data_IF_789301888712
#
_entry.id   IF_789301888712
#
_cell.length_a   1.000
_cell.length_b   1.000
_cell.length_c   1.000
_cell.angle_alpha   90.00
_cell.angle_beta   90.00
_cell.angle_gamma   90.00
#
_symmetry.space_group_name_H-M   'P 1'
#
loop_
_entity.id
_entity.type
_entity.pdbx_description
1 polymer ?
#
# COMPACT_ATOMS: atom_id res chain seq x y z
N UNK A 1 13.74 -51.40 -48.41
CA UNK A 1 13.24 -50.81 -46.71
C UNK A 1 14.38 -49.63 -46.56
N UNK A 2 13.82 -48.25 -47.50
CA UNK A 2 14.63 -46.94 -46.97
C UNK A 2 14.09 -46.43 -45.94
N UNK A 3 14.91 -45.90 -45.14
CA UNK A 3 15.39 -45.38 -43.79
C UNK A 3 14.90 -44.00 -44.07
N UNK A 4 13.82 -42.96 -43.74
CA UNK A 4 13.48 -41.90 -44.17
C UNK A 4 14.32 -40.86 -43.57
N UNK A 5 15.34 -40.21 -44.58
CA UNK A 5 16.36 -39.43 -44.23
C UNK A 5 16.41 -38.38 -43.21
N UNK A 6 16.60 -38.50 -42.14
CA UNK A 6 17.40 -37.40 -40.88
C UNK A 6 17.84 -36.51 -41.59
N UNK A 7 16.65 -35.64 -40.85
CA UNK A 7 16.50 -34.00 -41.23
C UNK A 7 17.37 -33.14 -40.94
N UNK A 8 18.21 -31.94 -41.22
CA UNK A 8 19.33 -31.90 -40.62
C UNK A 8 19.18 -30.26 -40.58
N UNK A 9 19.90 -29.20 -39.56
CA UNK A 9 19.80 -28.06 -39.74
C UNK A 9 20.93 -27.83 -40.44
N UNK A 10 20.99 -26.30 -40.82
CA UNK A 10 21.84 -25.46 -41.42
C UNK A 10 23.55 -25.72 -40.69
N UNK A 11 23.92 -25.76 -39.67
CA UNK A 11 24.89 -26.48 -39.25
C UNK A 11 25.07 -27.88 -38.68
N UNK A 12 24.31 -28.74 -39.68
CA UNK A 12 24.61 -30.42 -39.12
C UNK A 12 23.79 -31.04 -37.92
N UNK A 13 23.16 -30.29 -37.31
CA UNK A 13 22.91 -31.08 -36.35
C UNK A 13 21.54 -31.65 -36.90
N UNK A 14 21.10 -32.74 -35.95
CA UNK A 14 19.35 -33.26 -36.28
C UNK A 14 18.98 -32.65 -35.13
N UNK A 15 17.50 -32.57 -36.80
CA UNK A 15 16.30 -31.47 -36.06
C UNK A 15 15.31 -32.78 -35.80
N UNK A 16 15.28 -32.83 -34.79
CA UNK A 16 14.12 -33.72 -34.08
C UNK A 16 12.70 -33.11 -34.54
N UNK A 17 11.93 -33.97 -35.38
CA UNK A 17 10.53 -33.78 -35.61
C UNK A 17 9.89 -34.00 -33.92
N UNK A 18 9.50 -32.55 -33.95
CA UNK A 18 8.61 -32.24 -32.60
C UNK A 18 7.10 -32.85 -33.74
N UNK A 19 6.98 -34.01 -32.42
CA UNK A 19 5.31 -33.82 -33.24
C UNK A 19 4.59 -33.19 -32.77
N UNK A 20 3.16 -33.63 -33.59
CA UNK A 20 2.41 -31.81 -33.46
C UNK A 20 1.87 -32.29 -32.11
N UNK A 21 1.63 -33.35 -31.49
CA UNK A 21 1.02 -33.47 -30.29
C UNK A 21 2.15 -32.90 -29.23
N UNK A 22 3.60 -32.69 -29.57
CA UNK A 22 4.30 -32.67 -28.73
C UNK A 22 4.77 -31.10 -28.51
N UNK A 23 4.02 -30.16 -29.32
CA UNK A 23 3.65 -28.48 -29.65
C UNK A 23 1.83 -28.71 -28.96
N UNK A 24 1.24 -29.51 -28.92
CA UNK A 24 -0.26 -29.15 -28.21
C UNK A 24 -0.15 -29.44 -26.70
N UNK A 25 0.50 -30.40 -26.43
CA UNK A 25 0.76 -30.44 -25.02
C UNK A 25 1.44 -29.21 -23.98
N UNK A 26 2.18 -28.60 -25.26
CA UNK A 26 3.18 -27.62 -24.19
C UNK A 26 1.97 -26.32 -25.08
N UNK A 27 1.41 -25.98 -25.72
CA UNK A 27 0.79 -25.14 -25.38
C UNK A 27 -0.38 -25.14 -24.62
N UNK A 28 -1.06 -26.44 -24.34
CA UNK A 28 -2.09 -26.59 -22.98
C UNK A 28 -1.46 -26.26 -21.81
N UNK A 29 -0.39 -26.56 -21.59
CA UNK A 29 0.43 -26.27 -20.40
C UNK A 29 0.46 -24.81 -19.87
N UNK A 30 1.21 -23.94 -21.46
CA UNK A 30 1.43 -22.47 -20.95
C UNK A 30 0.13 -21.97 -20.77
N UNK A 31 -1.32 -22.17 -21.78
CA UNK A 31 -2.46 -22.00 -21.44
C UNK A 31 -3.19 -22.13 -19.89
N UNK A 32 -2.56 -23.63 -19.53
CA UNK A 32 -3.05 -23.99 -18.05
C UNK A 32 -2.52 -22.38 -16.71
N UNK A 33 -1.14 -22.36 -17.75
CA UNK A 33 0.21 -21.23 -16.65
C UNK A 33 -0.67 -19.95 -16.85
N UNK A 34 -0.98 -19.64 -18.05
CA UNK A 34 -1.59 -17.95 -18.11
C UNK A 34 -2.91 -18.09 -17.37
N UNK A 35 -3.83 -19.17 -17.12
CA UNK A 35 -5.01 -19.49 -16.57
C UNK A 35 -4.79 -18.98 -14.73
N UNK A 36 -3.31 -19.53 -14.75
CA UNK A 36 -3.44 -19.72 -13.16
C UNK A 36 -2.84 -18.08 -12.64
N UNK A 37 -1.72 -17.38 -13.33
CA UNK A 37 -1.66 -16.30 -13.30
C UNK A 37 -1.97 -15.27 -13.79
N UNK A 38 -3.36 -15.41 -14.72
CA UNK A 38 -4.07 -14.46 -14.93
C UNK A 38 -5.36 -14.22 -13.37
N UNK A 39 -5.89 -15.37 -13.28
CA UNK A 39 -6.64 -15.30 -11.70
C UNK A 39 -5.71 -14.62 -10.51
N UNK A 40 -4.58 -14.15 -10.58
CA UNK A 40 -4.03 -13.55 -9.72
C UNK A 40 -3.75 -11.84 -9.75
N UNK A 41 -4.11 -11.23 -11.32
CA UNK A 41 -3.99 -10.15 -11.12
C UNK A 41 -5.16 -9.42 -11.17
N UNK A 42 -6.35 -10.02 -11.19
CA UNK A 42 -8.06 -9.60 -11.25
C UNK A 42 -8.72 -9.59 -9.27
N UNK A 43 -7.77 -10.79 -8.66
CA UNK A 43 -8.85 -11.20 -7.69
C UNK A 43 -7.88 -10.89 -6.38
N UNK A 44 -8.56 -10.29 -4.99
CA UNK A 44 -8.25 -10.12 -4.03
C UNK A 44 -8.02 -11.66 -3.41
N UNK A 45 -7.18 -11.97 -3.19
CA UNK A 45 -6.73 -13.73 -3.27
C UNK A 45 -6.93 -13.94 -1.56
N UNK A 46 -7.90 -14.99 -1.57
CA UNK A 46 -8.06 -15.32 -0.53
C UNK A 46 -6.89 -15.91 0.17
N UNK A 47 -6.31 -15.59 1.89
CA UNK A 47 -5.19 -15.83 2.89
C UNK A 47 -5.11 -17.37 2.71
N UNK A 48 -4.09 -18.27 2.01
CA UNK A 48 -4.03 -19.38 2.28
C UNK A 48 -3.12 -19.72 3.45
N UNK A 49 -3.72 -20.13 4.43
CA UNK A 49 -3.47 -20.57 5.63
C UNK A 49 -2.59 -21.40 5.86
N UNK A 50 -1.17 -21.82 5.20
CA UNK A 50 -0.41 -22.49 4.94
C UNK A 50 0.92 -22.00 4.37
N UNK A 51 2.07 -21.23 5.47
CA UNK A 51 3.26 -21.48 4.87
C UNK A 51 4.44 -20.82 5.86
N UNK A 52 5.31 -21.66 6.30
CA UNK A 52 6.17 -20.98 7.35
C UNK A 52 7.32 -19.85 6.90
N UNK A 53 6.36 -19.41 5.77
CA UNK A 53 6.97 -18.10 5.12
C UNK A 53 6.89 -16.91 6.15
N UNK A 54 7.54 -15.67 5.77
CA UNK A 54 7.77 -14.72 7.21
C UNK A 54 6.56 -13.95 6.08
N UNK A 55 5.46 -13.64 6.58
CA UNK A 55 4.14 -13.16 5.79
C UNK A 55 4.76 -11.67 5.68
N UNK A 56 5.28 -11.63 3.91
CA UNK A 56 5.27 -10.46 3.84
C UNK A 56 3.74 -9.73 3.41
N UNK A 57 3.43 -8.77 4.10
CA UNK A 57 2.99 -7.83 4.25
C UNK A 57 2.96 -6.52 2.90
N UNK A 58 2.58 -6.64 1.70
CA UNK A 58 2.83 -5.80 0.59
C UNK A 58 2.09 -4.38 0.74
N UNK A 59 2.78 -3.52 1.55
CA UNK A 59 2.31 -2.63 1.67
C UNK A 59 2.05 -1.65 0.00
N UNK A 60 1.28 -1.39 -0.94
CA UNK A 60 1.26 -0.56 -1.49
C UNK A 60 0.84 0.89 -0.78
N UNK A 61 1.27 1.51 0.06
CA UNK A 61 1.91 2.93 -0.27
C UNK A 61 1.54 3.36 -1.24
N UNK A 62 0.25 3.82 -2.29
CA UNK A 62 0.38 4.53 -3.24
C UNK A 62 0.54 6.22 -2.25
N UNK A 63 1.78 6.56 -2.90
CA UNK A 63 2.23 8.06 -2.63
C UNK A 63 1.89 8.72 -3.79
N UNK A 64 1.07 8.26 -4.51
CA UNK A 64 0.41 9.02 -5.80
C UNK A 64 -1.06 9.44 -5.82
N UNK A 65 -1.46 9.98 -4.33
CA UNK A 65 -2.53 10.72 -3.95
C UNK A 65 -2.36 11.27 -2.79
N UNK A 66 -1.66 12.80 -3.28
CA UNK A 66 -2.10 13.65 -2.12
C UNK A 66 -2.84 14.39 -2.00
N UNK A 67 -3.64 13.96 -1.08
CA UNK A 67 -5.08 14.90 -0.50
C UNK A 67 -4.61 16.31 0.46
N UNK A 68 -5.44 17.13 -0.62
CA UNK A 68 -5.24 18.66 -0.39
C UNK A 68 -6.41 19.06 0.87
N UNK A 69 -6.57 19.10 1.91
CA UNK A 69 -7.77 19.65 2.37
C UNK A 69 -7.32 20.68 3.24
N UNK A 70 -8.34 21.46 3.18
CA UNK A 70 -8.03 23.04 4.16
C UNK A 70 -9.34 22.57 5.42
N UNK A 71 -8.11 22.26 6.58
CA UNK A 71 -8.68 22.54 7.68
C UNK A 71 -9.73 23.34 8.00
N UNK A 72 -10.83 23.09 8.76
CA UNK A 72 -12.31 23.67 8.92
C UNK A 72 -11.83 23.38 10.93
N UNK A 73 -12.75 23.89 11.70
CA UNK A 73 -12.24 23.71 13.14
C UNK A 73 -12.68 22.64 13.69
N UNK A 74 -13.26 21.67 13.02
CA UNK A 74 -13.23 20.45 13.17
C UNK A 74 -12.83 19.41 11.74
N UNK A 75 -11.91 18.65 11.68
CA UNK A 75 -11.28 17.91 10.43
C UNK A 75 -11.20 16.31 10.66
N UNK A 76 -11.91 16.07 10.18
CA UNK A 76 -12.15 14.16 10.07
C UNK A 76 -10.69 14.17 8.55
N UNK A 77 -9.88 13.30 9.04
CA UNK A 77 -8.90 13.07 7.72
C UNK A 77 -9.44 11.17 7.99
N UNK A 78 -9.35 10.86 6.85
CA UNK A 78 -10.26 10.04 6.45
C UNK A 78 -9.38 8.78 5.57
N UNK A 79 -9.31 7.54 6.68
CA UNK A 79 -8.11 6.65 6.63
C UNK A 79 -8.62 5.59 5.70
N UNK A 80 -9.73 5.54 5.64
CA UNK A 80 -10.41 4.06 4.74
C UNK A 80 -9.46 4.10 3.32
N UNK A 81 -8.90 5.06 2.72
CA UNK A 81 -7.78 4.78 1.59
C UNK A 81 -6.56 5.87 2.29
N UNK A 82 -5.33 4.94 2.19
CA UNK A 82 -3.88 4.85 2.43
C UNK A 82 -3.72 6.30 1.41
N UNK A 83 -3.16 7.25 1.98
CA UNK A 83 -2.80 8.44 1.28
C UNK A 83 -1.92 9.27 2.44
N UNK A 84 -1.42 10.35 1.56
CA UNK A 84 -0.28 11.60 2.18
C UNK A 84 -1.41 12.47 2.43
N UNK A 85 -1.69 12.88 3.20
CA UNK A 85 -2.24 14.73 3.66
C UNK A 85 -1.57 15.79 3.51
N UNK A 86 -1.91 16.42 2.66
CA UNK A 86 -1.10 18.24 2.64
C UNK A 86 -2.57 18.87 3.23
N UNK A 87 -2.37 19.63 4.22
CA UNK A 87 -2.96 20.34 5.15
C UNK A 87 -2.59 21.77 5.71
N UNK A 88 -3.70 22.88 5.56
CA UNK A 88 -3.06 24.19 5.97
C UNK A 88 -4.25 24.27 7.05
N UNK A 89 -3.37 24.76 8.56
CA UNK A 89 -4.53 25.23 8.81
C UNK A 89 -4.97 26.79 9.69
N UNK A 90 -5.80 26.91 9.00
CA UNK A 90 -6.41 28.34 9.23
C UNK A 90 -6.78 28.99 10.37
N UNK A 91 -7.28 28.17 11.25
CA UNK A 91 -7.88 28.46 12.43
C UNK A 91 -8.10 27.63 13.44
N UNK A 92 -8.29 27.62 14.43
CA UNK A 92 -8.14 26.64 15.80
C UNK A 92 -8.64 25.59 15.39
N UNK A 93 -8.42 24.06 16.00
CA UNK A 93 -8.97 23.05 15.16
C UNK A 93 -8.81 21.94 16.11
N UNK A 94 -9.96 21.14 16.21
CA UNK A 94 -9.71 19.53 16.46
C UNK A 94 -9.33 18.74 15.14
N UNK A 95 -7.95 18.17 14.92
CA UNK A 95 -8.24 16.82 14.16
C UNK A 95 -8.66 15.56 14.87
N UNK A 96 -9.26 15.05 13.98
CA UNK A 96 -9.45 13.30 13.93
C UNK A 96 -9.35 12.21 12.92
N UNK A 97 -8.93 11.47 13.06
CA UNK A 97 -9.10 10.09 12.36
C UNK A 97 -10.41 9.35 12.30
N UNK A 98 -10.65 9.38 11.11
CA UNK A 98 -11.61 8.15 10.86
C UNK A 98 -12.06 7.43 9.95
N UNK A 99 -12.47 6.55 9.64
CA UNK A 99 -13.03 5.40 8.61
C UNK A 99 -11.83 4.50 8.25
N UNK A 100 -11.47 4.38 9.61
CA UNK A 100 -10.64 3.25 9.77
C UNK A 100 -11.76 1.67 10.26
N UNK A 101 -11.81 0.76 10.10
CA UNK A 101 -12.65 -0.41 10.45
C UNK A 101 -11.99 -1.55 11.30
N UNK A 102 -12.36 -2.18 12.98
CA UNK A 102 -11.82 -2.69 13.86
C UNK A 102 -11.03 -3.83 13.70
N UNK A 103 -11.07 -4.21 12.23
CA UNK A 103 -10.19 -5.24 11.87
C UNK A 103 -9.21 -4.77 11.39
N UNK A 104 -8.38 -3.71 11.24
CA UNK A 104 -7.55 -3.33 9.59
C UNK A 104 -6.27 -2.64 11.02
N UNK A 105 -5.12 -2.82 10.22
CA UNK A 105 -3.97 -2.07 10.06
C UNK A 105 -3.92 -0.66 9.53
N UNK A 106 -4.13 0.68 9.77
CA UNK A 106 -3.72 1.96 9.14
C UNK A 106 -2.97 2.11 9.40
N UNK A 107 -2.00 3.45 8.32
CA UNK A 107 -1.17 4.01 8.64
C UNK A 107 -1.53 5.51 7.80
N UNK A 108 -1.16 6.72 8.03
CA UNK A 108 -1.52 7.70 7.15
C UNK A 108 -0.32 8.74 8.05
N UNK A 109 0.24 9.69 6.42
CA UNK A 109 1.03 10.80 6.89
C UNK A 109 0.35 12.29 6.72
N UNK A 110 0.65 13.46 7.77
CA UNK A 110 -0.36 14.51 7.22
C UNK A 110 1.10 15.53 7.43
N UNK A 111 1.34 16.36 6.56
CA UNK A 111 1.81 17.72 6.40
C UNK A 111 1.13 18.82 6.78
N UNK A 112 1.19 18.95 7.79
CA UNK A 112 0.40 19.97 8.53
C UNK A 112 1.32 21.55 8.60
N UNK A 113 0.57 22.75 7.76
CA UNK A 113 1.51 23.70 7.79
C UNK A 113 0.65 24.55 8.93
N UNK A 114 0.93 25.28 10.09
CA UNK A 114 0.21 26.18 11.43
C UNK A 114 0.22 27.73 10.58
N UNK A 115 -0.67 27.75 11.25
CA UNK A 115 -0.70 29.72 10.03
C UNK A 115 -0.72 30.30 12.03
N UNK A 116 -1.05 29.83 13.21
CA UNK A 116 -0.53 30.33 14.39
C UNK A 116 -1.96 30.13 14.90
N UNK A 117 -2.51 28.75 15.00
CA UNK A 117 -3.63 28.59 15.51
C UNK A 117 -3.40 27.66 16.34
N UNK A 118 -4.41 27.24 17.63
CA UNK A 118 -4.38 26.37 18.38
C UNK A 118 -4.94 24.87 17.69
N UNK A 119 -3.90 23.92 17.67
CA UNK A 119 -3.97 23.04 17.00
C UNK A 119 -4.39 21.80 18.20
N UNK A 120 -5.82 20.34 18.10
CA UNK A 120 -5.51 19.59 18.82
C UNK A 120 -5.85 18.57 18.37
N UNK A 121 -5.99 17.33 19.03
CA UNK A 121 -5.98 16.10 18.60
C UNK A 121 -7.44 14.97 19.42
N UNK A 122 -8.02 14.63 18.35
CA UNK A 122 -8.76 13.64 19.41
C UNK A 122 -8.10 12.24 20.55
N UNK A 123 -8.65 12.60 21.22
CA UNK A 123 -8.52 11.94 22.64
C UNK A 123 -7.93 9.92 22.01
N UNK A 124 -8.33 9.65 20.80
CA UNK A 124 -7.98 8.40 20.64
C UNK A 124 -6.67 8.04 20.12
N UNK A 125 -5.96 9.56 19.87
CA UNK A 125 -4.40 9.71 19.67
C UNK A 125 -3.45 10.26 20.35
N UNK A 126 -2.77 9.35 20.37
CA UNK A 126 -1.55 9.43 21.25
C UNK A 126 -0.50 9.54 20.62
N UNK A 127 0.47 10.34 21.46
CA UNK A 127 2.10 10.98 20.45
C UNK A 127 2.97 10.04 21.52
N UNK A 128 4.24 9.86 21.00
CA UNK A 128 5.25 8.97 21.68
C UNK A 128 5.87 9.88 22.82
N UNK A 129 5.74 11.26 22.41
CA UNK A 129 6.39 12.41 22.88
C UNK A 129 5.32 11.91 24.70
N UNK A 130 6.55 12.11 25.54
CA UNK A 130 6.11 12.36 26.97
C UNK A 130 5.56 14.04 27.45
N UNK A 131 5.49 14.58 26.36
CA UNK A 131 5.16 16.27 26.07
C UNK A 131 3.66 15.89 25.36
N UNK A 132 3.56 14.98 25.03
CA UNK A 132 2.46 15.20 24.00
C UNK A 132 2.45 15.33 22.64
N UNK A 133 1.23 16.04 22.05
CA UNK A 133 1.47 16.52 20.90
C UNK A 133 2.46 17.63 20.57
N UNK A 134 3.10 18.06 19.19
CA UNK A 134 3.80 18.87 19.42
C UNK A 134 3.38 20.35 19.42
N UNK A 135 3.73 21.45 19.90
CA UNK A 135 3.60 22.37 20.34
C UNK A 135 3.72 23.20 18.52
N UNK A 136 2.61 23.67 18.00
CA UNK A 136 2.52 24.18 16.30
C UNK A 136 3.03 25.81 17.00
N UNK A 137 3.92 26.19 15.98
CA UNK A 137 4.62 27.40 16.07
C UNK A 137 4.49 28.24 14.59
N UNK A 138 3.90 28.03 13.72
CA UNK A 138 4.46 28.55 11.82
C UNK A 138 5.02 27.79 11.62
N UNK A 139 5.54 26.43 12.02
CA UNK A 139 6.32 25.73 10.74
C UNK A 139 5.27 24.48 10.78
N UNK A 140 6.14 23.75 9.32
CA UNK A 140 5.71 22.52 8.76
C UNK A 140 6.22 21.42 9.74
N UNK A 141 5.01 20.71 9.82
CA UNK A 141 4.84 19.54 10.63
C UNK A 141 4.45 17.90 9.90
N UNK A 142 5.78 16.87 9.98
CA UNK A 142 4.95 16.00 8.97
C UNK A 142 4.87 15.13 10.37
N UNK A 143 3.34 14.76 10.36
CA UNK A 143 2.66 13.45 11.45
C UNK A 143 2.61 12.11 10.70
N UNK A 144 2.77 11.54 11.25
CA UNK A 144 2.25 9.87 10.58
C UNK A 144 1.75 9.18 12.10
N UNK A 145 0.82 8.70 11.86
CA UNK A 145 -0.56 8.00 13.06
C UNK A 145 -0.48 6.47 12.33
N UNK A 146 -0.54 5.78 12.98
CA UNK A 146 -0.55 4.73 12.95
C UNK A 146 -1.72 3.48 14.09
N UNK A 147 -2.26 2.89 13.76
CA UNK A 147 -3.10 2.22 14.21
C UNK A 147 -2.73 0.18 13.59
N UNK A 148 -3.71 -0.41 14.70
CA UNK A 148 -3.40 -2.13 14.26
C UNK A 148 -4.92 -2.32 15.47
N UNK A 149 -5.69 -2.06 15.66
CA UNK A 149 -6.62 -1.88 16.33
C UNK A 149 -8.21 -0.95 15.97
N UNK A 150 -8.05 -0.89 14.52
CA UNK A 150 -9.05 -0.33 13.56
C UNK A 150 -9.22 0.66 14.07
N UNK A 151 -8.61 2.00 14.65
CA UNK A 151 -8.54 3.16 14.73
C UNK A 151 -9.21 3.39 16.27
N UNK A 152 -9.51 2.42 17.16
CA UNK A 152 -9.99 2.32 18.80
C UNK A 152 -8.53 3.33 19.05
N UNK A 153 -7.36 3.01 19.08
CA UNK A 153 -6.03 4.17 19.39
C UNK A 153 -5.39 4.37 18.16
N UNK A 154 -4.64 5.33 18.75
CA UNK A 154 -3.86 5.83 17.46
C UNK A 154 -2.61 6.44 17.87
N UNK A 155 -1.11 5.66 17.64
CA UNK A 155 -0.13 6.19 17.93
C UNK A 155 0.40 6.90 16.83
N UNK A 156 0.83 8.29 17.46
CA UNK A 156 1.42 9.57 16.30
C UNK A 156 2.36 9.86 16.73
N UNK A 157 3.75 10.17 15.32
CA UNK A 157 4.93 10.45 15.50
C UNK A 157 5.00 12.14 14.60
N UNK A 158 5.96 12.68 15.10
CA UNK A 158 6.05 13.95 14.34
C UNK A 158 7.84 14.28 14.24
N UNK A 159 7.69 15.37 13.09
CA UNK A 159 8.80 15.59 12.82
C UNK A 159 8.81 17.03 12.17
N UNK A 160 9.54 18.14 12.85
CA UNK A 160 8.90 19.29 12.19
C UNK A 160 10.55 19.47 11.46
N UNK A 161 9.38 20.36 10.04
CA UNK A 161 11.17 21.33 9.04
C UNK A 161 11.27 22.67 9.70
N UNK A 162 11.71 22.76 10.10
CA UNK A 162 12.68 24.46 10.03
C UNK A 162 12.20 25.10 8.91
N UNK A 163 11.79 26.50 8.36
CA UNK A 163 11.64 26.58 7.36
C UNK A 163 12.69 28.01 6.80
#
# INVERSE_FOLDING_TARGET
MSDPAEKRDIRGNTIKPHTIEALVARIEKLEQSIDANGNDINGVGTLSSDSTTTDKIDFKLALDTLKTATIAATTEIDVSEAGVWDATVNQDTTIDLTGATTDGVYTVSVFLEDNGNSISFADTITFESPEGAPEFNNNTYLLNFATKDGGSNWFGFFSEFES
#
